data_IF_092403977375
#
_entry.id   IF_092403977375
#
_cell.length_a   1.000
_cell.length_b   1.000
_cell.length_c   1.000
_cell.angle_alpha   90.00
_cell.angle_beta   90.00
_cell.angle_gamma   90.00
#
_symmetry.space_group_name_H-M   'P 1'
#
loop_
_entity.id
_entity.type
_entity.pdbx_description
1 polymer ?
#
# COMPACT_ATOMS: atom_id res chain seq x y z
N UNK A 1 -13.60 0.41 26.61
CA UNK A 1 -13.99 -0.37 26.27
C UNK A 1 -15.33 -0.88 24.85
N UNK A 2 -15.53 0.55 24.52
CA UNK A 2 -16.14 0.30 23.59
C UNK A 2 -15.95 0.12 21.98
N UNK A 3 -14.65 0.55 21.57
CA UNK A 3 -14.13 -0.21 20.06
C UNK A 3 -13.65 -1.16 19.63
N UNK A 4 -13.46 -1.95 21.09
CA UNK A 4 -13.22 -3.48 20.35
C UNK A 4 -14.54 -4.62 20.39
N UNK A 5 -15.85 -3.62 20.14
CA UNK A 5 -16.96 -4.73 20.22
C UNK A 5 -17.17 -4.94 19.07
N UNK A 6 -16.66 -4.14 18.16
CA UNK A 6 -17.68 -4.12 16.69
C UNK A 6 -16.19 -4.90 15.70
N UNK A 7 -15.68 -5.72 16.28
CA UNK A 7 -14.95 -6.38 15.73
C UNK A 7 -14.64 -7.62 15.48
N UNK A 8 -15.89 -8.32 14.34
CA UNK A 8 -15.40 -9.57 14.77
C UNK A 8 -15.12 -10.33 13.56
N UNK A 9 -13.71 -11.24 13.53
CA UNK A 9 -13.14 -11.54 12.44
C UNK A 9 -13.22 -12.76 11.50
N UNK A 10 -14.31 -13.06 12.44
CA UNK A 10 -14.51 -14.73 12.12
C UNK A 10 -15.49 -14.99 10.68
N UNK A 11 -15.92 -14.12 10.57
CA UNK A 11 -16.87 -14.57 9.15
C UNK A 11 -16.07 -14.85 7.76
N UNK A 12 -15.21 -14.10 7.48
CA UNK A 12 -14.37 -14.16 6.19
C UNK A 12 -12.88 -15.71 6.58
N UNK A 13 -13.12 -15.68 7.43
CA UNK A 13 -11.46 -16.85 7.18
C UNK A 13 -11.64 -18.11 6.85
N UNK A 14 -12.95 -18.66 6.83
CA UNK A 14 -13.47 -19.67 6.67
C UNK A 14 -13.77 -20.42 5.01
N UNK A 15 -14.03 -19.49 4.26
CA UNK A 15 -14.66 -19.00 2.73
C UNK A 15 -13.22 -19.33 2.19
N UNK A 16 -11.99 -18.36 2.67
CA UNK A 16 -10.99 -18.25 2.06
C UNK A 16 -9.70 -19.58 2.05
N UNK A 17 -9.93 -20.20 3.06
CA UNK A 17 -8.79 -21.75 3.63
C UNK A 17 -9.40 -22.58 2.81
N UNK A 18 -10.45 -22.81 1.92
CA UNK A 18 -10.65 -24.17 1.44
C UNK A 18 -10.66 -24.29 -0.25
N UNK A 19 -10.49 -22.94 -0.82
CA UNK A 19 -10.42 -22.50 -2.07
C UNK A 19 -8.99 -22.25 -3.17
N UNK A 20 -8.15 -23.08 -3.33
CA UNK A 20 -7.00 -22.58 -4.16
C UNK A 20 -5.96 -22.06 -4.05
N UNK A 21 -5.13 -22.27 -2.30
CA UNK A 21 -3.58 -22.19 -2.58
C UNK A 21 -3.02 -23.57 -3.07
N UNK A 22 -3.79 -23.88 -4.40
CA UNK A 22 -3.33 -24.41 -5.01
C UNK A 22 -1.91 -24.50 -6.00
N UNK A 23 -0.79 -25.41 -6.40
CA UNK A 23 0.47 -24.91 -6.77
C UNK A 23 0.75 -23.46 -7.47
N UNK A 24 0.61 -22.74 -7.06
CA UNK A 24 0.94 -21.57 -8.08
C UNK A 24 2.38 -21.80 -9.33
N UNK A 25 2.41 -22.18 -10.32
CA UNK A 25 3.36 -21.98 -11.42
C UNK A 25 5.10 -21.10 -11.44
N UNK A 26 5.54 -22.16 -10.76
CA UNK A 26 6.74 -21.38 -10.78
C UNK A 26 8.14 -21.74 -11.90
N UNK A 27 8.81 -20.79 -12.02
CA UNK A 27 10.08 -20.70 -12.82
C UNK A 27 10.96 -20.20 -12.05
N UNK A 28 12.26 -20.92 -12.71
CA UNK A 28 13.50 -20.17 -12.03
C UNK A 28 14.00 -19.26 -12.96
N UNK A 29 13.40 -18.92 -14.58
CA UNK A 29 13.82 -17.75 -15.25
C UNK A 29 13.56 -16.47 -14.88
N UNK A 30 14.98 -15.76 -15.08
CA UNK A 30 14.75 -14.48 -14.73
C UNK A 30 15.06 -13.48 -15.92
N UNK A 31 14.04 -12.39 -16.09
CA UNK A 31 14.24 -11.72 -17.28
C UNK A 31 15.10 -10.21 -16.91
N UNK A 32 15.50 -9.88 -17.89
CA UNK A 32 17.24 -8.91 -18.04
C UNK A 32 16.21 -7.73 -17.75
N UNK A 33 16.22 -7.00 -16.71
CA UNK A 33 15.44 -5.69 -16.77
C UNK A 33 16.35 -4.33 -17.28
N UNK A 34 17.62 -4.62 -17.72
CA UNK A 34 18.20 -3.54 -17.76
C UNK A 34 18.31 -3.50 -19.85
N UNK A 35 17.41 -4.32 -20.13
CA UNK A 35 17.42 -4.25 -21.65
C UNK A 35 16.17 -3.68 -22.24
N UNK A 36 16.12 -2.82 -23.10
CA UNK A 36 14.84 -2.34 -24.03
C UNK A 36 13.80 -3.61 -24.39
N UNK A 37 12.84 -3.23 -23.51
CA UNK A 37 11.50 -4.28 -24.93
C UNK A 37 11.48 -4.82 -25.56
N UNK A 38 12.30 -4.13 -26.49
CA UNK A 38 12.42 -5.49 -27.96
C UNK A 38 13.08 -6.38 -27.50
N UNK A 39 14.24 -6.45 -26.56
CA UNK A 39 15.42 -7.32 -26.15
C UNK A 39 14.49 -8.36 -25.11
N UNK A 40 13.64 -7.53 -24.04
CA UNK A 40 13.16 -8.08 -23.11
C UNK A 40 12.14 -9.57 -23.76
N UNK A 41 11.51 -8.62 -24.68
CA UNK A 41 10.52 -9.56 -25.11
C UNK A 41 10.28 -11.48 -25.33
N UNK A 42 11.47 -11.43 -26.10
CA UNK A 42 11.77 -13.32 -26.04
C UNK A 42 11.70 -13.83 -24.94
N UNK A 43 12.60 -13.14 -24.06
CA UNK A 43 12.66 -13.55 -22.69
C UNK A 43 11.71 -13.90 -21.71
N UNK A 44 10.25 -12.75 -22.42
CA UNK A 44 8.97 -12.64 -21.35
C UNK A 44 8.36 -13.62 -22.16
N UNK A 45 7.80 -14.22 -23.15
CA UNK A 45 7.54 -15.07 -24.37
C UNK A 45 8.00 -16.35 -23.49
N UNK A 46 9.43 -16.23 -23.31
CA UNK A 46 9.44 -17.97 -23.04
C UNK A 46 9.36 -18.30 -21.83
N UNK A 47 9.32 -17.16 -20.70
CA UNK A 47 9.01 -17.04 -19.28
C UNK A 47 7.48 -17.40 -19.78
N UNK A 48 6.97 -17.12 -20.02
CA UNK A 48 5.09 -17.27 -20.51
C UNK A 48 4.67 -18.87 -20.94
N UNK A 49 5.35 -19.15 -22.13
CA UNK A 49 5.45 -20.69 -22.45
C UNK A 49 6.20 -21.37 -21.01
N UNK A 50 7.12 -21.12 -20.15
CA UNK A 50 7.50 -22.05 -19.07
C UNK A 50 6.49 -22.47 -17.75
N UNK A 51 5.89 -21.24 -17.73
CA UNK A 51 4.72 -21.20 -16.47
C UNK A 51 3.79 -21.71 -17.41
N UNK A 52 3.48 -21.69 -18.61
CA UNK A 52 1.83 -22.19 -18.81
C UNK A 52 1.88 -22.90 -19.82
N UNK A 53 2.15 -24.31 -19.41
CA UNK A 53 2.02 -25.26 -20.49
C UNK A 53 1.58 -25.35 -21.85
N UNK A 54 0.01 -25.21 -21.09
CA UNK A 54 -0.20 -24.94 -22.78
C UNK A 54 -0.21 -23.81 -24.24
N UNK A 55 1.01 -23.02 -23.46
CA UNK A 55 1.30 -21.73 -24.39
C UNK A 55 2.79 -22.65 -25.20
N UNK A 56 2.86 -23.96 -24.38
CA UNK A 56 4.51 -24.25 -24.54
C UNK A 56 5.22 -23.84 -26.06
N UNK A 57 3.89 -24.39 -27.19
CA UNK A 57 4.10 -24.91 -28.67
C UNK A 57 3.21 -23.39 -29.25
N UNK A 58 2.87 -22.60 -28.85
CA UNK A 58 2.34 -21.44 -29.55
C UNK A 58 3.70 -20.43 -29.97
N UNK A 59 3.70 -19.94 -31.44
CA UNK A 59 4.73 -19.18 -32.27
C UNK A 59 4.63 -18.02 -31.59
N UNK A 60 5.56 -17.39 -31.47
CA UNK A 60 6.23 -15.91 -30.82
C UNK A 60 4.94 -14.66 -31.54
N UNK A 61 4.61 -15.05 -32.71
CA UNK A 61 3.47 -13.89 -32.94
C UNK A 61 2.14 -14.02 -32.45
N UNK A 62 1.82 -15.08 -31.48
CA UNK A 62 0.52 -15.46 -30.74
C UNK A 62 0.36 -14.29 -29.40
N UNK A 63 2.29 -13.63 -29.25
CA UNK A 63 2.08 -12.77 -27.86
C UNK A 63 2.57 -11.55 -28.68
N UNK A 64 1.70 -10.63 -27.54
CA UNK A 64 1.79 -8.95 -27.73
C UNK A 64 2.21 -8.60 -25.96
N UNK A 65 3.03 -7.80 -26.39
CA UNK A 65 4.21 -7.53 -24.89
C UNK A 65 3.85 -6.25 -25.27
N UNK A 66 3.44 -5.18 -24.36
CA UNK A 66 3.32 -4.00 -24.29
C UNK A 66 3.65 -3.81 -22.47
N UNK A 67 4.34 -2.18 -22.37
CA UNK A 67 4.75 -1.35 -21.06
C UNK A 67 3.01 -0.98 -20.75
N UNK A 68 2.97 -1.16 -19.37
CA UNK A 68 2.02 -0.68 -19.07
C UNK A 68 2.75 0.62 -17.95
N UNK A 69 1.74 1.42 -18.27
CA UNK A 69 2.47 2.91 -17.56
C UNK A 69 2.10 2.47 -16.39
N UNK A 70 3.22 2.98 -15.49
CA UNK A 70 3.29 3.05 -13.64
C UNK A 70 4.25 2.19 -13.27
N UNK A 71 3.89 2.60 -12.23
CA UNK A 71 4.91 1.83 -11.04
C UNK A 71 6.16 2.32 -10.73
N UNK A 72 6.66 2.50 -9.30
CA UNK A 72 7.82 3.70 -9.06
C UNK A 72 9.34 2.50 -8.73
N UNK A 73 8.29 1.23 -8.49
CA UNK A 73 9.45 0.23 -7.68
C UNK A 73 9.46 -0.96 -8.88
N UNK A 74 8.88 -1.03 -9.62
CA UNK A 74 7.94 -2.03 -10.43
C UNK A 74 8.34 -1.89 -11.92
N UNK A 75 8.65 -2.71 -13.14
CA UNK A 75 8.22 -2.86 -14.50
C UNK A 75 7.17 -3.65 -14.81
N UNK A 76 5.88 -2.92 -15.01
CA UNK A 76 4.52 -4.15 -15.68
C UNK A 76 4.58 -3.78 -16.93
N UNK A 77 4.16 -5.33 -17.44
CA UNK A 77 4.17 -5.36 -19.24
C UNK A 77 3.30 -6.19 -19.03
N UNK A 78 2.07 -5.92 -20.03
CA UNK A 78 0.80 -6.61 -20.40
C UNK A 78 1.45 -7.40 -21.14
N UNK A 79 0.73 -8.53 -21.31
CA UNK A 79 0.92 -10.06 -22.19
C UNK A 79 0.06 -9.97 -22.70
N UNK A 80 -0.68 -10.00 -23.79
CA UNK A 80 -1.87 -10.19 -24.41
C UNK A 80 -1.36 -11.83 -25.57
N UNK A 81 -2.12 -13.00 -25.43
CA UNK A 81 -1.99 -14.02 -25.71
C UNK A 81 -3.27 -14.61 -26.50
N UNK A 82 -2.95 -14.71 -27.92
CA UNK A 82 -3.71 -15.37 -28.54
C UNK A 82 -3.93 -16.89 -29.31
N UNK A 83 -4.86 -17.86 -28.85
CA UNK A 83 -4.77 -18.58 -29.86
C UNK A 83 -5.53 -18.47 -30.81
N UNK A 84 -5.49 -19.68 -31.71
CA UNK A 84 -5.78 -19.73 -32.77
C UNK A 84 -7.55 -19.64 -33.12
N UNK A 85 -8.57 -19.99 -31.93
CA UNK A 85 -9.79 -20.40 -32.19
C UNK A 85 -10.14 -19.99 -30.77
N UNK A 86 -8.92 -19.13 -29.63
CA UNK A 86 -9.66 -18.93 -28.66
C UNK A 86 -9.84 -17.30 -28.13
N UNK A 87 -10.08 -17.14 -26.93
CA UNK A 87 -10.81 -15.26 -26.80
C UNK A 87 -8.93 -15.12 -26.54
N UNK A 88 -8.83 -14.13 -26.53
CA UNK A 88 -7.71 -12.98 -26.04
C UNK A 88 -7.08 -13.46 -24.83
N UNK A 89 -6.30 -13.79 -24.08
CA UNK A 89 -5.71 -13.73 -22.52
C UNK A 89 -4.81 -12.56 -22.77
N UNK A 90 -5.22 -11.68 -21.24
CA UNK A 90 -4.35 -10.79 -21.12
C UNK A 90 -3.88 -10.77 -19.83
N UNK A 91 -2.71 -10.89 -19.21
CA UNK A 91 -2.07 -10.99 -18.25
C UNK A 91 -1.01 -9.90 -17.83
N UNK A 92 0.01 -9.70 -16.61
CA UNK A 92 0.24 -8.87 -15.93
C UNK A 92 2.02 -9.54 -15.68
N UNK A 93 3.27 -9.33 -16.31
CA UNK A 93 4.08 -9.70 -15.81
C UNK A 93 4.92 -8.50 -15.48
N UNK A 94 4.80 -8.70 -13.86
CA UNK A 94 5.68 -7.49 -12.59
C UNK A 94 6.73 -8.27 -12.71
N UNK A 95 7.81 -7.26 -13.25
CA UNK A 95 9.23 -7.31 -12.68
C UNK A 95 9.81 -6.53 -11.93
N UNK A 96 10.84 -6.83 -10.82
CA UNK A 96 11.15 -6.16 -9.34
C UNK A 96 12.20 -5.23 -9.91
N UNK A 97 11.86 -4.20 -9.77
CA UNK A 97 12.85 -3.13 -10.15
C UNK A 97 14.11 -3.40 -9.13
N UNK A 98 15.37 -2.05 -9.55
CA UNK A 98 16.88 -2.83 -9.04
C UNK A 98 16.52 -2.09 -7.68
N UNK A 99 16.91 -2.58 -6.56
CA UNK A 99 17.58 -1.97 -5.26
C UNK A 99 16.44 -1.97 -4.76
N UNK A 100 15.00 -2.00 -4.84
CA UNK A 100 14.12 -2.44 -4.02
C UNK A 100 13.37 -2.75 -2.59
N UNK A 101 14.62 -3.92 -2.66
CA UNK A 101 14.64 -5.30 -1.53
C UNK A 101 15.35 -3.73 0.01
N UNK A 102 15.75 -2.95 -0.40
CA UNK A 102 16.19 -2.02 0.33
C UNK A 102 15.07 -1.11 1.13
N UNK A 103 13.55 -1.43 0.80
CA UNK A 103 12.75 -0.85 0.99
C UNK A 103 11.15 -1.47 1.31
N UNK A 104 11.27 -2.93 0.44
CA UNK A 104 10.55 -3.69 0.02
C UNK A 104 10.77 -5.06 0.38
N UNK A 105 9.85 -5.62 1.42
CA UNK A 105 10.35 -7.14 2.01
C UNK A 105 9.26 -7.82 1.13
N UNK A 106 10.12 -8.88 -0.18
CA UNK A 106 9.40 -9.35 -1.21
C UNK A 106 9.15 -10.55 -1.10
N UNK A 107 9.40 -11.79 0.10
CA UNK A 107 9.13 -12.52 0.78
C UNK A 107 7.60 -12.40 1.55
N UNK A 108 7.14 -11.00 2.69
CA UNK A 108 6.34 -10.69 2.98
C UNK A 108 5.44 -10.50 2.19
N UNK A 109 5.86 -9.69 1.02
CA UNK A 109 4.66 -9.73 -0.14
C UNK A 109 4.24 -10.39 -0.74
N UNK A 110 4.93 -11.83 -1.32
CA UNK A 110 4.68 -12.88 -1.94
C UNK A 110 3.67 -13.66 -1.02
N UNK A 111 3.99 -13.88 -0.02
CA UNK A 111 3.00 -14.32 0.80
C UNK A 111 1.99 -13.77 1.13
N UNK A 112 1.55 -12.53 0.98
CA UNK A 112 0.58 -11.74 1.41
C UNK A 112 -0.03 -12.00 0.36
N UNK A 113 0.19 -11.70 -1.10
CA UNK A 113 -0.32 -11.66 -2.52
C UNK A 113 -1.39 -12.79 -2.46
N UNK A 114 -0.52 -13.80 -2.44
CA UNK A 114 -0.96 -15.61 -2.37
C UNK A 114 -2.67 -15.23 -1.62
N UNK A 115 -2.82 -14.72 -0.15
CA UNK A 115 -4.20 -14.52 0.44
C UNK A 115 -4.74 -14.07 -0.04
N UNK A 116 -4.35 -12.34 -0.58
CA UNK A 116 -5.35 -11.65 -0.70
C UNK A 116 -6.29 -11.98 -1.99
N UNK A 117 -5.20 -12.33 -2.83
CA UNK A 117 -5.64 -12.77 -4.51
C UNK A 117 -6.71 -13.85 -4.22
N UNK A 118 -6.59 -14.71 -3.52
CA UNK A 118 -7.55 -15.91 -3.09
C UNK A 118 -8.71 -15.15 -2.42
N UNK A 119 -8.16 -13.98 -1.37
CA UNK A 119 -9.46 -13.19 -0.83
C UNK A 119 -10.60 -12.34 -2.30
N UNK A 120 -10.05 -12.25 -3.47
CA UNK A 120 -10.66 -11.23 -4.86
C UNK A 120 -9.97 -10.31 -4.32
N UNK A 121 -8.67 -9.57 -3.78
CA UNK A 121 -7.80 -8.48 -4.03
C UNK A 121 -7.08 -8.25 -4.69
N UNK A 122 -7.07 -7.08 -5.52
CA UNK A 122 -6.17 -6.97 -6.37
C UNK A 122 -6.18 -7.76 -7.65
N UNK A 123 -5.14 -8.44 -8.46
CA UNK A 123 -5.33 -8.97 -9.59
C UNK A 123 -4.74 -10.28 -9.46
N UNK A 124 -5.27 -11.71 -9.94
CA UNK A 124 -5.37 -12.77 -9.27
C UNK A 124 -3.47 -13.11 -10.14
N UNK A 125 -2.74 -14.05 -8.90
CA UNK A 125 -1.94 -14.57 -8.75
C UNK A 125 -1.46 -15.48 -9.61
N UNK A 126 -0.41 -15.72 -10.90
CA UNK A 126 -0.84 -16.78 -12.31
C UNK A 126 0.52 -17.49 -12.19
N UNK A 127 1.13 -16.77 -11.53
CA UNK A 127 3.03 -17.31 -11.81
C UNK A 127 3.79 -16.47 -10.46
N UNK A 128 5.20 -17.53 -10.71
CA UNK A 128 6.00 -16.84 -10.03
C UNK A 128 7.52 -17.00 -10.64
N UNK A 129 8.49 -16.20 -10.67
CA UNK A 129 9.82 -16.40 -11.57
C UNK A 129 10.97 -15.69 -10.29
N UNK A 130 12.31 -15.73 -10.50
CA UNK A 130 12.94 -15.20 -10.58
C UNK A 130 13.40 -14.25 -9.77
N UNK A 131 12.78 -12.77 -10.71
CA UNK A 131 13.13 -11.50 -10.43
C UNK A 131 11.54 -11.06 -10.56
N UNK A 132 9.82 -12.05 -10.15
CA UNK A 132 8.59 -11.27 -10.17
C UNK A 132 7.57 -12.39 -10.10
N UNK A 133 6.65 -11.63 -10.81
CA UNK A 133 5.47 -12.16 -11.05
C UNK A 133 4.69 -12.59 -11.62
N UNK A 134 3.58 -13.04 -12.22
CA UNK A 134 2.80 -13.38 -13.41
C UNK A 134 1.35 -12.90 -12.75
N UNK A 135 0.19 -12.22 -13.02
CA UNK A 135 -0.94 -11.67 -12.82
C UNK A 135 -1.89 -11.87 -13.79
N UNK A 136 -3.23 -11.85 -13.39
CA UNK A 136 -4.27 -11.61 -14.55
C UNK A 136 -4.24 -10.10 -14.67
N UNK A 137 -4.46 -9.79 -15.95
CA UNK A 137 -4.69 -8.20 -16.27
C UNK A 137 -5.87 -7.96 -15.35
N UNK A 138 -6.02 -6.65 -14.96
CA UNK A 138 -7.16 -5.58 -14.24
C UNK A 138 -7.33 -4.67 -15.33
N UNK A 139 -8.48 -4.66 -16.30
CA UNK A 139 -8.92 -4.05 -16.94
C UNK A 139 -9.73 -2.71 -16.54
N UNK A 140 -9.25 -1.69 -15.68
CA UNK A 140 -9.54 -0.60 -15.16
C UNK A 140 -8.90 0.59 -15.21
N UNK A 141 -9.60 1.66 -14.76
CA UNK A 141 -8.62 3.17 -14.68
C UNK A 141 -8.22 3.01 -13.28
N UNK A 142 -6.97 3.94 -13.04
CA UNK A 142 -6.28 4.15 -12.46
C UNK A 142 -6.96 5.67 -11.61
N UNK A 143 -7.32 5.61 -10.48
CA UNK A 143 -7.91 6.92 -9.50
C UNK A 143 -6.78 8.17 -9.62
N UNK A 144 -7.54 9.37 -10.16
CA UNK A 144 -6.71 10.55 -9.09
C UNK A 144 -6.80 10.97 -7.44
N UNK A 145 -5.57 11.67 -7.22
CA UNK A 145 -6.24 12.46 -5.54
C UNK A 145 -7.61 12.78 -5.46
N UNK A 146 -8.17 13.29 -6.69
CA UNK A 146 -9.46 14.51 -6.53
C UNK A 146 -10.81 13.07 -6.80
N UNK A 147 -10.29 11.82 -7.33
CA UNK A 147 -11.39 10.68 -7.36
C UNK A 147 -12.23 10.24 -5.78
N UNK A 148 -10.68 10.33 -5.06
CA UNK A 148 -10.80 9.72 -3.84
C UNK A 148 -11.52 10.36 -2.82
N UNK A 149 -11.05 11.64 -3.11
CA UNK A 149 -12.21 12.93 -2.42
C UNK A 149 -13.87 12.75 -2.84
N UNK A 150 -14.30 12.23 -3.78
CA UNK A 150 -16.01 12.14 -4.50
C UNK A 150 -16.24 10.60 -3.16
N UNK A 151 -17.52 11.76 -2.25
CA UNK A 151 -18.53 10.65 -1.27
C UNK A 151 -18.61 9.51 -1.82
N UNK A 152 -19.29 9.25 -2.90
CA UNK A 152 -19.40 7.90 -3.84
C UNK A 152 -18.16 6.91 -3.46
N UNK A 153 -17.29 7.43 -3.91
CA UNK A 153 -15.99 6.79 -4.02
C UNK A 153 -15.36 6.29 -2.49
N UNK A 154 -15.20 7.89 -1.67
CA UNK A 154 -14.46 7.49 -0.50
C UNK A 154 -15.82 6.08 0.39
N UNK A 155 -16.58 6.34 -0.12
CA UNK A 155 -17.67 4.98 0.62
C UNK A 155 -17.28 3.92 0.18
N UNK A 156 -17.09 3.48 -1.03
CA UNK A 156 -16.43 2.47 -1.27
C UNK A 156 -15.41 1.79 -1.37
N UNK A 157 -14.37 3.07 -1.32
CA UNK A 157 -13.46 2.62 -0.72
C UNK A 157 -13.20 2.35 0.83
N UNK A 158 -14.01 2.95 1.63
CA UNK A 158 -14.08 2.41 3.28
C UNK A 158 -14.98 0.92 3.41
N UNK A 159 -15.51 0.96 2.69
CA UNK A 159 -15.92 -0.62 2.40
C UNK A 159 -15.11 -1.53 2.06
N UNK A 160 -14.24 -1.34 1.16
CA UNK A 160 -12.76 -2.36 0.43
C UNK A 160 -12.09 -2.36 1.56
N UNK A 161 -11.85 -1.27 2.35
CA UNK A 161 -10.79 -1.26 3.11
C UNK A 161 -10.94 -2.00 4.50
N UNK A 162 -12.41 -2.16 4.93
CA UNK A 162 -12.87 -3.14 5.94
C UNK A 162 -12.91 -4.33 5.12
N UNK A 163 -12.96 -4.81 4.16
CA UNK A 163 -12.81 -6.31 3.88
C UNK A 163 -11.32 -6.52 3.77
N UNK A 164 -10.75 -5.50 3.40
CA UNK A 164 -9.60 -5.95 3.03
C UNK A 164 -8.43 -6.22 4.40
N UNK A 165 -8.90 -5.29 5.53
CA UNK A 165 -8.35 -5.30 6.73
C UNK A 165 -9.47 -6.51 7.86
N UNK A 166 -10.25 -7.60 7.14
CA UNK A 166 -10.40 -8.89 7.56
C UNK A 166 -9.75 -10.09 7.24
N UNK A 167 -8.71 -10.02 6.21
CA UNK A 167 -8.06 -10.67 5.34
C UNK A 167 -6.86 -11.03 6.78
N UNK A 168 -6.94 -12.56 6.92
CA UNK A 168 -6.32 -13.68 7.57
C UNK A 168 -4.87 -13.82 6.68
N UNK A 169 -3.64 -13.58 7.27
CA UNK A 169 -2.34 -14.01 6.64
C UNK A 169 -1.71 -14.88 7.42
N UNK A 170 -1.41 -15.87 6.88
CA UNK A 170 -0.80 -16.86 8.36
C UNK A 170 0.84 -16.02 8.30
N UNK A 171 0.97 -16.49 9.70
CA UNK A 171 2.28 -16.17 10.51
C UNK A 171 2.32 -15.08 12.01
N UNK A 172 2.92 -14.09 11.92
CA UNK A 172 3.21 -13.37 13.15
C UNK A 172 2.78 -11.93 12.69
N UNK A 173 1.36 -12.04 13.71
CA UNK A 173 0.52 -10.74 13.66
C UNK A 173 1.04 -9.58 14.29
N UNK A 174 2.41 -9.42 14.60
CA UNK A 174 2.64 -7.93 15.25
C UNK A 174 2.84 -7.28 14.03
N UNK A 175 2.29 -5.98 14.83
CA UNK A 175 2.43 -5.07 13.83
C UNK A 175 3.85 -4.70 13.54
N UNK A 176 4.30 -4.17 12.40
CA UNK A 176 5.60 -4.21 11.21
C UNK A 176 5.88 -2.62 11.61
N UNK A 177 4.56 -1.68 12.20
CA UNK A 177 4.98 -0.01 11.52
C UNK A 177 5.99 0.27 12.44
N UNK A 178 6.28 0.35 13.70
CA UNK A 178 7.52 0.66 14.19
C UNK A 178 9.10 0.13 13.92
N UNK A 179 8.50 -1.17 14.01
CA UNK A 179 9.82 -1.59 13.27
C UNK A 179 10.31 -0.94 12.43
N UNK A 180 10.04 -1.20 11.25
CA UNK A 180 10.04 -0.64 9.41
C UNK A 180 10.54 1.07 10.05
N UNK A 181 9.57 1.58 10.35
CA UNK A 181 10.20 3.25 11.07
C UNK A 181 11.58 3.29 11.50
N UNK A 182 11.65 2.21 12.84
CA UNK A 182 13.24 2.46 12.93
C UNK A 182 14.09 1.87 12.13
N UNK A 183 13.98 0.89 11.48
CA UNK A 183 14.39 0.64 10.49
C UNK A 183 15.15 1.47 9.36
N UNK A 184 14.01 2.81 8.51
CA UNK A 184 14.39 3.35 8.10
C UNK A 184 14.87 4.29 8.73
N UNK A 185 14.85 4.53 10.07
CA UNK A 185 15.48 5.81 10.24
C UNK A 185 16.90 5.41 10.45
N UNK A 186 17.93 4.12 10.99
CA UNK A 186 18.67 3.73 11.14
C UNK A 186 19.45 3.99 9.64
N UNK A 187 18.90 3.41 8.82
CA UNK A 187 19.34 3.50 7.17
C UNK A 187 19.19 4.79 7.01
N UNK A 188 18.19 5.90 7.33
CA UNK A 188 18.34 7.24 6.32
C UNK A 188 19.45 8.25 7.09
N UNK A 189 20.02 7.35 8.33
CA UNK A 189 20.73 8.82 9.25
C UNK A 189 22.07 8.72 8.70
N UNK A 190 22.96 7.46 8.18
CA UNK A 190 24.04 7.13 7.68
C UNK A 190 24.27 7.50 6.52
N UNK A 191 23.31 8.17 5.53
CA UNK A 191 23.05 8.51 4.40
C UNK A 191 24.26 9.56 3.76
N UNK A 192 25.21 9.12 3.03
CA UNK A 192 25.84 10.23 1.75
C UNK A 192 25.64 10.48 0.67
N UNK A 193 25.53 11.53 -0.01
CA UNK A 193 25.61 12.04 -1.19
C UNK A 193 26.67 12.49 -2.03
N UNK A 194 26.91 11.89 -3.11
CA UNK A 194 27.92 12.89 -3.77
C UNK A 194 27.52 14.11 -3.96
N UNK A 195 26.64 13.87 -4.29
CA UNK A 195 26.15 15.88 -5.18
C UNK A 195 25.98 16.40 -3.86
N UNK A 196 26.88 17.82 -3.42
CA UNK A 196 27.39 18.51 -3.29
C UNK A 196 26.12 19.38 -2.57
N UNK A 197 24.97 19.57 -3.05
CA UNK A 197 24.14 20.88 -2.57
C UNK A 197 22.58 19.49 -2.03
N UNK A 198 22.83 17.94 -2.60
CA UNK A 198 22.03 17.13 -1.93
C UNK A 198 22.29 16.94 -0.37
N UNK A 199 23.99 16.88 -0.19
CA UNK A 199 24.50 16.42 1.15
C UNK A 199 24.03 17.93 2.07
N UNK A 200 23.99 18.73 1.48
CA UNK A 200 24.28 20.52 2.49
C UNK A 200 22.29 19.48 2.42
N UNK A 201 21.78 19.92 2.35
CA UNK A 201 19.95 19.89 2.35
C UNK A 201 20.00 19.08 3.60
N UNK A 202 20.93 17.53 3.11
CA UNK A 202 20.68 16.29 4.39
C UNK A 202 21.70 16.59 5.68
N UNK A 203 22.55 17.29 5.24
CA UNK A 203 23.49 17.93 6.70
C UNK A 203 22.19 18.45 7.31
N UNK A 204 21.20 19.18 7.31
CA UNK A 204 20.16 20.41 7.98
C UNK A 204 19.72 19.33 8.88
N UNK A 205 19.21 17.76 8.69
CA UNK A 205 18.17 17.16 9.16
C UNK A 205 18.66 16.41 10.55
N UNK A 206 18.10 17.43 11.59
CA UNK A 206 18.25 16.58 13.21
C UNK A 206 17.92 15.21 13.11
N UNK A 207 18.61 13.84 13.11
CA UNK A 207 17.94 12.67 13.42
C UNK A 207 17.57 12.70 14.79
N UNK A 208 18.46 13.52 15.53
CA UNK A 208 17.95 13.14 17.05
C UNK A 208 16.70 13.95 17.34
N UNK A 209 15.98 14.80 16.64
CA UNK A 209 15.28 15.17 16.50
C UNK A 209 13.75 14.32 15.75
N UNK A 210 14.15 14.02 14.67
CA UNK A 210 13.03 13.11 14.25
C UNK A 210 12.94 11.29 14.93
N UNK A 211 14.18 10.98 15.41
CA UNK A 211 13.96 10.06 16.09
C UNK A 211 13.13 10.36 17.99
N UNK A 212 13.67 11.52 18.20
CA UNK A 212 12.07 11.50 19.55
C UNK A 212 11.26 12.22 19.16
N UNK A 213 10.86 12.54 17.66
CA UNK A 213 9.28 12.47 17.55
C UNK A 213 8.55 11.44 16.82
N UNK A 214 9.66 10.24 16.74
CA UNK A 214 8.97 8.80 16.22
C UNK A 214 8.90 8.05 17.51
N UNK A 215 9.52 8.40 18.72
CA UNK A 215 9.38 7.84 19.81
C UNK A 215 8.33 8.56 20.84
N UNK A 216 8.16 9.64 21.07
CA UNK A 216 6.95 10.24 21.61
C UNK A 216 5.98 10.14 20.93
N UNK A 217 5.69 9.66 19.63
CA UNK A 217 4.42 9.38 18.58
C UNK A 217 3.98 8.18 18.73
N UNK A 218 5.21 6.98 19.01
CA UNK A 218 4.88 5.64 19.53
C UNK A 218 4.61 5.48 20.87
N UNK A 219 4.82 6.15 21.98
CA UNK A 219 4.35 6.33 23.27
C UNK A 219 2.89 7.03 23.23
N UNK A 220 3.00 7.39 22.59
CA UNK A 220 1.04 8.46 22.98
C UNK A 220 0.36 7.19 21.81
N UNK A 221 0.61 6.59 20.69
CA UNK A 221 -0.33 5.79 19.98
C UNK A 221 -0.58 4.37 20.59
N UNK A 222 0.34 4.21 21.99
CA UNK A 222 0.61 2.92 22.37
C UNK A 222 -0.63 3.31 22.86
N UNK A 223 -0.74 4.14 23.78
CA UNK A 223 -2.03 4.17 24.74
C UNK A 223 -3.37 4.14 24.17
N UNK A 224 -3.89 4.46 22.98
CA UNK A 224 -5.11 4.06 21.81
C UNK A 224 -5.27 2.55 22.02
N UNK A 225 -4.32 1.64 22.02
CA UNK A 225 -4.89 0.49 21.86
C UNK A 225 -5.49 0.39 20.48
N UNK A 226 -5.10 0.73 19.56
CA UNK A 226 -6.05 0.55 17.98
C UNK A 226 -5.71 -1.03 17.40
N UNK A 227 -6.56 -1.36 16.88
CA UNK A 227 -6.73 -2.67 16.32
C UNK A 227 -5.57 -2.60 15.27
N UNK A 228 -5.11 -3.99 15.58
CA UNK A 228 -3.98 -4.82 14.86
C UNK A 228 -4.80 -5.47 13.40
N UNK A 229 -4.27 -4.65 12.15
CA UNK A 229 -5.33 -5.36 10.97
C UNK A 229 -3.93 -5.68 10.06
N UNK A 230 -4.35 -6.59 8.95
CA UNK A 230 -3.43 -6.71 7.94
C UNK A 230 -3.85 -5.13 6.58
N UNK A 231 -2.53 -4.69 7.26
CA UNK A 231 -2.85 -3.32 6.15
C UNK A 231 -2.47 -2.77 4.98
N UNK A 232 -3.06 -2.23 4.10
CA UNK A 232 -2.19 -1.94 3.04
C UNK A 232 -1.33 -1.19 2.94
N UNK A 233 -1.00 -0.24 3.59
CA UNK A 233 -0.20 0.58 4.41
C UNK A 233 0.81 1.94 3.35
N UNK A 234 0.02 1.57 1.59
CA UNK A 234 0.23 2.25 0.44
C UNK A 234 -0.95 2.11 0.25
N UNK A 235 -1.98 2.91 0.62
CA UNK A 235 -3.23 3.34 -0.13
C UNK A 235 -3.60 4.54 -1.01
N UNK A 236 -2.60 4.82 -1.77
CA UNK A 236 -3.00 6.05 -2.87
C UNK A 236 -3.32 5.84 -3.55
N UNK A 237 -3.95 6.88 -4.42
CA UNK A 237 -4.80 6.97 -5.83
C UNK A 237 -4.22 6.08 -6.91
N UNK A 238 -3.34 6.27 -6.96
CA UNK A 238 -2.04 5.77 -7.67
C UNK A 238 -2.79 4.11 -7.64
N UNK A 239 -3.05 3.38 -6.41
CA UNK A 239 -3.11 1.79 -6.22
C UNK A 239 -4.18 1.64 -6.03
N UNK A 240 -5.71 2.29 -6.53
CA UNK A 240 -7.01 1.87 -6.52
C UNK A 240 -7.13 2.18 -8.28
N UNK A 241 -8.02 1.48 -8.60
CA UNK A 241 -8.36 1.16 -9.86
C UNK A 241 -9.85 0.69 -9.73
N UNK A 242 -10.79 2.01 -11.00
CA UNK A 242 -12.15 1.60 -10.94
C UNK A 242 -12.51 1.04 -12.08
N UNK A 243 -12.94 0.33 -12.14
CA UNK A 243 -14.00 -0.53 -13.68
C UNK A 243 -15.19 0.02 -13.79
N UNK A 244 -15.79 1.03 -14.18
CA UNK A 244 -16.73 1.63 -14.15
C UNK A 244 -17.92 0.68 -14.92
N UNK A 245 -17.75 -0.16 -16.04
CA UNK A 245 -18.58 -0.99 -16.45
C UNK A 245 -18.86 -1.86 -15.29
N UNK A 246 -18.21 -2.25 -14.22
CA UNK A 246 -18.53 -3.52 -13.55
C UNK A 246 -18.97 -2.95 -12.07
N UNK A 247 -18.62 -1.46 -12.41
CA UNK A 247 -18.75 -0.61 -10.43
C UNK A 247 -17.68 -1.49 -9.91
N UNK A 248 -17.14 -2.08 -10.00
CA UNK A 248 -15.53 -2.93 -9.34
C UNK A 248 -14.85 -2.04 -8.95
N UNK A 249 -13.92 -1.89 -7.64
CA UNK A 249 -13.20 -1.01 -6.88
C UNK A 249 -12.12 -1.54 -7.13
N UNK A 250 -10.67 -2.01 -7.33
CA UNK A 250 -9.70 -3.27 -7.27
C UNK A 250 -8.71 -2.18 -6.58
N UNK A 251 -8.16 -3.09 -5.31
CA UNK A 251 -6.97 -2.41 -4.74
C UNK A 251 -5.81 -3.22 -5.21
N UNK A 252 -4.73 -2.09 -5.58
CA UNK A 252 -3.22 -3.53 -6.11
C UNK A 252 -1.98 -2.62 -5.41
N UNK A 253 -1.15 -3.20 -5.54
CA UNK A 253 0.39 -3.10 -5.18
C UNK A 253 -0.07 -3.49 -3.87
N UNK A 254 0.59 -4.39 -3.14
CA UNK A 254 1.01 -4.72 -1.75
C UNK A 254 1.99 -5.31 -1.59
N UNK A 255 2.78 -3.97 -1.83
CA UNK A 255 4.53 -4.55 -1.59
C UNK A 255 4.64 -3.74 -0.39
N UNK A 256 4.29 -2.57 0.59
CA UNK A 256 3.70 -2.55 1.54
C UNK A 256 3.18 -3.30 2.59
N UNK A 257 2.71 -4.18 2.28
CA UNK A 257 1.58 -4.90 2.83
C UNK A 257 2.03 -5.69 4.25
N UNK A 258 1.61 -5.31 5.54
CA UNK A 258 1.64 -6.05 6.71
C UNK A 258 0.70 -6.04 7.79
N UNK A 259 0.74 -6.72 8.92
CA UNK A 259 0.18 -6.53 10.51
C UNK A 259 0.57 -5.26 10.54
N UNK A 260 -0.11 -3.68 10.79
CA UNK A 260 -0.25 -2.69 11.09
C UNK A 260 -1.47 -2.46 12.30
N UNK A 261 -1.29 -0.80 12.28
CA UNK A 261 -2.46 -0.34 12.76
C UNK A 261 -3.29 -0.10 12.00
N UNK A 262 -4.85 -0.47 12.12
CA UNK A 262 -5.84 0.13 11.81
C UNK A 262 -5.63 1.57 11.14
N UNK A 263 -5.54 2.68 12.57
CA UNK A 263 -5.52 3.94 12.29
C UNK A 263 -4.15 4.24 11.33
N UNK A 264 -3.22 3.74 11.47
CA UNK A 264 -2.25 3.74 10.37
C UNK A 264 -2.53 3.58 9.01
N UNK A 265 -3.43 2.74 8.75
CA UNK A 265 -3.80 2.37 7.31
C UNK A 265 -5.24 3.54 6.56
N UNK A 266 -5.68 4.18 7.55
CA UNK A 266 -6.83 5.28 6.99
C UNK A 266 -6.40 6.82 7.06
N UNK A 267 -5.22 6.52 7.90
CA UNK A 267 -4.64 8.03 8.41
C UNK A 267 -3.60 8.27 7.67
N UNK A 268 -3.03 7.21 6.53
CA UNK A 268 -2.26 7.53 5.43
C UNK A 268 -2.73 7.51 3.90
N UNK A 269 -4.15 6.54 4.04
CA UNK A 269 -4.69 7.17 3.01
C UNK A 269 -5.41 8.42 2.80
N UNK A 270 -5.65 9.11 3.97
CA UNK A 270 -6.37 10.78 3.87
C UNK A 270 -5.28 11.12 3.95
N UNK A 271 -3.84 11.15 4.33
CA UNK A 271 -3.14 11.81 3.52
C UNK A 271 -2.51 12.16 2.36
N UNK A 272 -2.52 10.75 1.56
CA UNK A 272 -2.73 10.69 0.13
C UNK A 272 -3.69 11.73 -0.59
N UNK A 273 -4.63 12.34 -0.08
CA UNK A 273 -5.25 13.27 -0.69
C UNK A 273 -4.94 13.96 -1.28
N UNK A 274 -3.34 14.56 -0.84
CA UNK A 274 -2.66 15.73 -0.87
C UNK A 274 -1.94 15.39 -2.20
N UNK A 275 -1.66 14.10 -2.44
CA UNK A 275 -0.99 13.28 -3.51
C UNK A 275 0.49 13.77 -3.57
N UNK A 276 1.64 13.74 -4.35
CA UNK A 276 2.92 13.88 -4.30
C UNK A 276 3.19 15.31 -4.58
N UNK A 277 2.10 16.10 -4.88
CA UNK A 277 2.03 17.54 -4.79
C UNK A 277 2.25 18.11 -3.12
N UNK A 278 1.82 17.32 -2.25
CA UNK A 278 2.04 17.57 -0.50
C UNK A 278 1.57 18.28 -0.57
N UNK A 279 -0.38 18.95 -1.25
CA UNK A 279 -1.02 20.05 -0.99
C UNK A 279 -2.11 19.43 0.22
N UNK A 280 -1.51 19.66 1.45
CA UNK A 280 -2.25 19.14 3.03
C UNK A 280 -3.66 20.04 2.92
N UNK A 281 -4.13 21.05 1.91
CA UNK A 281 -5.61 21.55 2.26
C UNK A 281 -6.05 20.80 1.52
N UNK A 282 -6.38 19.51 0.73
CA UNK A 282 -6.99 18.69 0.42
C UNK A 282 -7.14 17.47 1.95
N UNK A 283 -5.96 17.34 2.90
CA UNK A 283 -6.35 16.22 3.88
C UNK A 283 -7.98 16.69 4.29
N UNK A 284 -8.75 15.67 4.27
CA UNK A 284 -10.45 15.63 4.90
C UNK A 284 -10.99 15.78 6.19
N UNK A 285 -11.81 16.66 5.78
CA UNK A 285 -12.09 17.85 7.34
C UNK A 285 -12.78 16.67 8.24
N UNK A 286 -13.53 17.04 9.28
CA UNK A 286 -13.81 15.63 10.16
C UNK A 286 -14.92 15.29 9.71
N UNK A 287 -16.16 16.26 8.72
CA UNK A 287 -17.17 15.47 8.28
C UNK A 287 -16.75 14.64 7.00
N UNK A 288 -16.19 14.95 6.33
CA UNK A 288 -15.21 13.84 5.29
C UNK A 288 -14.82 12.70 5.87
N UNK A 289 -14.14 12.72 7.05
CA UNK A 289 -13.54 11.89 7.93
C UNK A 289 -14.91 10.88 8.29
N UNK A 290 -15.86 11.52 8.98
CA UNK A 290 -17.12 10.72 9.51
C UNK A 290 -17.44 10.15 8.67
N UNK A 291 -17.90 10.18 7.18
CA UNK A 291 -18.50 10.07 6.39
C UNK A 291 -17.37 8.67 5.73
N UNK A 292 -16.81 8.51 5.87
CA UNK A 292 -15.67 7.59 5.48
C UNK A 292 -15.50 6.44 6.81
N UNK A 293 -15.82 6.69 8.05
CA UNK A 293 -15.78 5.92 8.73
C UNK A 293 -17.28 5.42 9.33
N UNK A 294 -18.41 5.66 8.67
CA UNK A 294 -19.29 5.40 8.83
C UNK A 294 -19.42 4.26 7.97
N UNK A 295 -18.90 3.96 6.75
CA UNK A 295 -18.78 3.61 5.50
C UNK A 295 -17.85 1.65 6.14
N UNK A 296 -16.96 2.21 6.42
CA UNK A 296 -15.54 1.43 7.06
C UNK A 296 -16.30 0.52 8.42
N UNK A 297 -16.78 1.84 9.67
CA UNK A 297 -17.36 0.96 10.69
C UNK A 297 -18.57 0.13 10.37
N UNK A 298 -19.77 0.85 9.90
CA UNK A 298 -21.13 -0.38 9.39
C UNK A 298 -21.33 -0.26 7.87
N UNK A 299 -20.38 -1.13 6.76
CA UNK A 299 -21.09 -1.15 5.99
C UNK A 299 -22.23 -0.83 5.12
N UNK A 300 -23.18 -1.91 5.68
CA UNK A 300 -24.68 -2.16 5.96
C UNK A 300 -25.67 -1.20 6.27
N UNK A 301 -25.01 -0.49 7.59
CA UNK A 301 -25.98 0.45 7.84
C UNK A 301 -24.69 1.15 8.21
N UNK A 302 -24.72 2.19 7.43
CA UNK A 302 -23.50 3.21 7.94
C UNK A 302 -24.64 4.77 9.35
N UNK A 303 -25.75 4.30 9.16
CA UNK A 303 -26.37 5.29 9.62
C UNK A 303 -26.26 5.03 11.54
N UNK A 304 -26.10 3.82 11.86
CA UNK A 304 -26.63 3.11 12.97
C UNK A 304 -24.89 3.10 13.98
N UNK A 305 -24.03 4.03 13.31
CA UNK A 305 -22.28 3.93 13.58
C UNK A 305 -22.59 5.17 15.15
N UNK A 306 -22.27 4.75 16.24
CA UNK A 306 -22.29 5.75 17.23
C UNK A 306 -21.64 7.37 17.06
N UNK A 307 -21.71 8.20 17.81
CA UNK A 307 -21.14 9.09 17.82
C UNK A 307 -19.38 8.65 18.10
N UNK A 308 -19.52 7.89 19.66
CA UNK A 308 -18.53 7.69 20.38
C UNK A 308 -17.94 7.20 19.37
N UNK A 309 -17.99 5.54 18.35
CA UNK A 309 -17.15 5.17 17.50
C UNK A 309 -16.51 6.04 16.74
N UNK A 310 -17.45 6.79 16.18
CA UNK A 310 -17.10 7.98 15.00
C UNK A 310 -15.96 8.75 15.62
N UNK A 311 -16.00 9.41 16.95
CA UNK A 311 -14.85 9.79 17.54
C UNK A 311 -13.07 9.60 17.77
N UNK A 312 -13.37 7.52 18.46
CA UNK A 312 -12.59 7.00 18.64
C UNK A 312 -11.82 6.68 17.48
N UNK A 313 -12.74 6.12 16.33
CA UNK A 313 -12.11 6.42 14.86
C UNK A 313 -11.05 7.79 14.52
N UNK A 314 -11.75 8.75 14.59
CA UNK A 314 -11.38 10.08 14.33
C UNK A 314 -9.89 10.09 15.35
N UNK A 315 -9.93 9.98 16.52
CA UNK A 315 -8.48 10.16 17.48
C UNK A 315 -7.24 9.51 16.74
N UNK A 316 -7.83 8.40 16.84
CA UNK A 316 -7.05 7.02 16.26
C UNK A 316 -6.73 7.43 14.82
N UNK A 317 -7.39 8.03 13.98
CA UNK A 317 -6.57 7.94 12.62
C UNK A 317 -5.85 9.29 12.41
N UNK A 318 -6.46 10.02 13.10
CA UNK A 318 -5.38 11.58 13.47
C UNK A 318 -4.46 11.43 13.94
N UNK A 319 -4.59 10.31 14.95
CA UNK A 319 -2.95 10.11 15.54
C UNK A 319 -1.82 9.34 14.78
N UNK A 320 -2.09 8.27 13.68
CA UNK A 320 -1.65 7.82 13.12
C UNK A 320 -1.13 8.22 11.80
N UNK A 321 -2.15 9.47 11.38
CA UNK A 321 -1.17 10.09 9.91
C UNK A 321 -0.17 10.77 10.44
N UNK A 322 0.41 10.94 11.55
CA UNK A 322 1.82 11.79 11.67
C UNK A 322 2.70 10.60 11.56
N UNK A 323 2.34 9.07 11.73
CA UNK A 323 3.38 8.27 11.80
C UNK A 323 3.63 7.84 10.12
N UNK A 324 2.51 8.01 9.36
CA UNK A 324 2.72 8.33 7.61
C UNK A 324 3.50 9.06 7.56
N UNK A 325 3.86 10.37 7.76
CA UNK A 325 4.63 11.41 7.30
C UNK A 325 5.82 11.17 7.83
N UNK A 326 6.22 10.26 9.21
CA UNK A 326 7.69 10.20 9.63
C UNK A 326 7.79 8.56 8.63
N UNK A 327 6.85 7.61 8.31
CA UNK A 327 7.32 6.65 7.30
C UNK A 327 7.68 7.22 6.19
N UNK A 328 6.76 7.99 5.39
CA UNK A 328 7.27 8.37 4.00
C UNK A 328 8.26 8.80 3.97
N UNK A 329 8.26 9.88 5.42
CA UNK A 329 9.50 10.94 5.06
C UNK A 329 11.04 10.14 4.96
N UNK A 330 11.12 9.12 5.73
CA UNK A 330 12.45 8.42 6.10
C UNK A 330 12.72 7.47 5.04
N UNK A 331 11.37 6.97 4.17
CA UNK A 331 11.28 6.20 2.70
C UNK A 331 11.73 7.57 1.80
N UNK A 332 11.63 8.41 1.56
CA UNK A 332 12.42 9.37 0.60
C UNK A 332 13.83 9.46 0.70
N UNK A 333 14.01 9.89 2.35
CA UNK A 333 15.64 9.75 2.17
C UNK A 333 16.42 8.77 1.53
N UNK A 334 15.97 7.58 1.77
CA UNK A 334 16.02 6.15 1.41
C UNK A 334 16.53 6.13 -0.13
N UNK A 335 14.94 6.82 -0.58
CA UNK A 335 14.99 6.52 -2.28
C UNK A 335 15.88 7.76 -2.98
N UNK A 336 16.06 9.13 -2.17
CA UNK A 336 17.17 9.96 -2.65
C UNK A 336 18.22 9.48 -3.11
N UNK A 337 18.95 8.35 -2.23
CA UNK A 337 20.64 7.75 -2.53
C UNK A 337 20.00 6.80 -3.66
N UNK A 338 18.84 5.78 -3.95
CA UNK A 338 18.79 4.63 -4.32
C UNK A 338 18.20 3.99 -5.49
N UNK A 339 17.02 4.74 -5.91
CA UNK A 339 15.94 5.03 -6.57
C UNK A 339 17.15 5.70 -7.99
N UNK A 340 16.65 5.00 -9.29
CA UNK A 340 17.38 5.35 -10.55
C UNK A 340 16.37 6.23 -11.05
N UNK A 341 15.25 7.11 -10.18
CA UNK A 341 14.02 7.82 -10.65
C UNK A 341 14.45 9.30 -10.84
N UNK A 342 13.78 9.99 -11.58
CA UNK A 342 13.96 11.37 -11.11
C UNK A 342 12.91 12.17 -10.41
N UNK A 343 13.21 11.86 -9.14
CA UNK A 343 12.20 12.83 -8.06
C UNK A 343 12.88 13.28 -7.11
N UNK A 344 12.18 14.52 -6.57
CA UNK A 344 12.94 15.53 -5.77
C UNK A 344 12.13 14.76 -4.45
N UNK A 345 13.27 13.31 -4.03
CA UNK A 345 12.79 12.91 -2.72
C UNK A 345 13.40 13.16 -1.39
N UNK A 346 14.26 14.07 -1.78
CA UNK A 346 15.18 14.81 -0.77
C UNK A 346 13.63 15.86 0.05
N UNK A 347 13.18 16.60 -1.48
CA UNK A 347 12.60 17.77 -1.10
C UNK A 347 11.37 17.37 -0.35
N UNK A 348 10.59 15.74 -1.09
CA UNK A 348 9.72 14.94 -0.35
C UNK A 348 9.59 15.05 0.80
N UNK A 349 10.83 14.58 1.46
CA UNK A 349 10.98 14.08 2.94
C UNK A 349 10.94 16.21 3.83
N UNK A 350 10.92 16.74 3.44
CA UNK A 350 10.84 17.88 4.43
C UNK A 350 9.54 18.49 3.98
N UNK A 351 9.07 18.56 3.13
CA UNK A 351 7.02 17.91 2.87
C UNK A 351 6.43 17.66 3.99
N UNK A 352 6.51 16.11 3.55
CA UNK A 352 6.33 15.38 4.90
C UNK A 352 6.82 15.31 6.35
N UNK A 353 7.67 15.69 6.86
CA UNK A 353 8.21 15.76 7.77
C UNK A 353 8.07 17.41 8.58
N UNK A 354 8.09 18.49 7.45
CA UNK A 354 7.05 19.47 7.86
C UNK A 354 5.94 19.67 8.69
N UNK A 355 5.00 18.43 7.56
CA UNK A 355 3.15 18.56 7.84
C UNK A 355 3.44 17.92 9.07
N UNK A 356 4.44 16.83 9.68
CA UNK A 356 4.31 15.80 10.76
C UNK A 356 4.19 16.80 11.79
N UNK A 357 5.40 17.87 11.81
CA UNK A 357 5.56 18.92 12.92
C UNK A 357 4.75 19.89 12.95
N UNK A 358 4.42 20.23 11.91
CA UNK A 358 2.50 21.19 11.86
C UNK A 358 1.79 20.63 12.82
N UNK A 359 1.35 19.50 12.30
CA UNK A 359 0.02 19.07 13.09
C UNK A 359 0.35 18.09 14.14
N UNK A 360 1.77 18.16 15.02
CA UNK A 360 2.22 17.42 15.93
C UNK A 360 0.86 18.27 17.27
N UNK A 361 1.46 18.90 18.16
CA UNK A 361 0.67 19.78 18.79
C UNK A 361 -0.91 19.64 18.55
N UNK A 362 -1.35 19.79 17.37
CA UNK A 362 -2.82 19.49 17.20
C UNK A 362 -3.52 18.20 17.80
N UNK A 363 -2.83 17.31 16.88
CA UNK A 363 -3.11 15.84 16.80
C UNK A 363 -2.61 15.41 18.33
N UNK A 364 -1.60 15.61 19.28
CA UNK A 364 -1.18 15.09 20.73
C UNK A 364 -1.70 16.08 21.43
N UNK A 365 -3.00 16.86 21.58
CA UNK A 365 -3.90 17.51 22.27
C UNK A 365 -4.94 16.72 22.26
N UNK A 366 -5.69 16.47 20.68
CA UNK A 366 -6.72 16.02 20.19
C UNK A 366 -6.54 14.40 20.66
N UNK A 367 -5.21 13.56 21.12
CA UNK A 367 -5.33 12.60 21.46
C UNK A 367 -5.68 12.50 22.84
N UNK A 368 -4.49 13.20 23.50
CA UNK A 368 -4.29 13.46 24.92
C UNK A 368 -6.02 13.29 25.61
N UNK A 369 -6.75 14.16 25.38
CA UNK A 369 -8.03 15.16 25.71
C UNK A 369 -9.06 13.77 25.45
N UNK A 370 -8.75 13.03 24.50
CA UNK A 370 -9.46 12.04 24.32
C UNK A 370 -9.11 10.75 25.16
N UNK A 371 -7.74 10.24 25.39
CA UNK A 371 -7.41 9.58 26.98
C UNK A 371 -8.07 9.90 28.40
N UNK A 372 -8.01 11.47 28.73
CA UNK A 372 -8.49 11.46 29.72
C UNK A 372 -10.02 11.54 29.90
N UNK A 373 -10.54 11.73 28.96
CA UNK A 373 -12.01 11.38 28.87
C UNK A 373 -12.69 9.74 29.55
N UNK A 374 -11.85 8.87 28.20
CA UNK A 374 -12.02 7.65 28.43
C UNK A 374 -11.16 7.07 29.32
N UNK A 375 -10.43 7.15 30.40
CA UNK A 375 -9.88 7.02 31.13
C UNK A 375 -11.08 7.18 32.66
N UNK A 376 -11.89 8.06 32.42
CA UNK A 376 -12.24 8.72 33.77
C UNK A 376 -13.83 7.75 33.68
N UNK A 377 -13.97 6.96 33.65
CA UNK A 377 -15.45 6.25 33.28
C UNK A 377 -15.09 4.93 34.31
#
# INVERSE_FOLDING_TARGET
MGAAKIWDATEVAEEAQENGISDIPSSSLAVDISLPLPRMKPQIIGLCKDLFKNWSQLDESCFLVETVSGGITNLLLKVSVREDNGPEVSLTVRLYGPNTEYVIDRPRELQAIKFLSAAGFGARLLGVFGNGMVQSFIDALTLSPSDMRKPKLASEIARQLRKFHQVQIPGSQEPQLWNDIFKFLEKASVLKFEDSEKQQKYDTISFEEVNNAVVELKDLTDLLNAPVVFAHNDLLSGNLMLNEDEEKLYFIDFEYGSYSYRGYDIGNHFNEYAGFDCDYSFYPDKDAQYHFFRHYLQPEKPQEVSDEDLEALYVEANSYMLASHLYWALWALIQAKMSPIDFDYLGYFFLRYGECKRRKEACFSLARSYLTRSGSG
#
